data_IF_374527912720
#
_entry.id   IF_374527912720
#
_cell.length_a   1.000
_cell.length_b   1.000
_cell.length_c   1.000
_cell.angle_alpha   90.00
_cell.angle_beta   90.00
_cell.angle_gamma   90.00
#
_symmetry.space_group_name_H-M   'P 1'
#
loop_
_entity.id
_entity.type
_entity.pdbx_description
1 polymer ?
#
# COMPACT_ATOMS: atom_id res chain seq x y z
N UNK A 1 1.40 -0.93 11.30
CA UNK A 1 2.13 -1.58 10.51
C UNK A 1 1.51 -2.70 10.18
N UNK A 2 1.91 -2.46 8.95
CA UNK A 2 0.48 -4.36 8.25
C UNK A 2 1.92 -5.59 7.98
N UNK A 3 0.97 -6.71 8.71
CA UNK A 3 1.52 -7.86 9.03
C UNK A 3 0.95 -8.83 7.84
N UNK A 4 2.05 -9.06 6.89
CA UNK A 4 1.31 -9.94 5.81
C UNK A 4 1.99 -11.76 6.45
N UNK A 5 0.90 -12.23 6.69
CA UNK A 5 1.19 -14.21 7.43
C UNK A 5 2.14 -15.04 6.94
N UNK A 6 1.80 -14.61 5.62
CA UNK A 6 1.99 -15.64 4.32
C UNK A 6 2.23 -15.13 3.05
N UNK A 7 2.84 -15.61 1.98
CA UNK A 7 2.94 -14.71 0.51
C UNK A 7 1.39 -15.24 0.09
N UNK A 8 0.65 -15.80 0.66
CA UNK A 8 -0.61 -15.99 -0.23
C UNK A 8 -1.24 -14.83 0.46
N UNK A 9 -0.96 -14.66 1.67
CA UNK A 9 -1.84 -13.85 1.92
C UNK A 9 -2.12 -12.53 1.86
N UNK A 10 -0.44 -12.17 1.42
CA UNK A 10 -0.14 -10.67 0.74
C UNK A 10 -0.73 -10.81 -0.93
N UNK A 11 -1.38 -11.63 -1.62
CA UNK A 11 -1.43 -11.53 -3.08
C UNK A 11 -2.16 -10.38 -3.33
N UNK A 12 -3.15 -10.47 -2.98
CA UNK A 12 -3.96 -8.48 -3.01
C UNK A 12 -3.12 -7.67 -3.36
N UNK A 13 -2.37 -7.59 -1.79
CA UNK A 13 -1.77 -6.37 -1.70
C UNK A 13 -0.35 -6.07 -2.46
N UNK A 14 -0.22 -7.50 -3.26
CA UNK A 14 1.54 -7.46 -3.73
C UNK A 14 1.24 -6.71 -5.65
N UNK A 15 -0.25 -7.14 -5.80
CA UNK A 15 -0.79 -6.67 -6.72
C UNK A 15 -1.03 -5.48 -7.10
N UNK A 16 -1.75 -4.89 -5.54
CA UNK A 16 -1.66 -3.42 -5.69
C UNK A 16 -1.02 -2.81 -5.79
N UNK A 17 0.58 -3.12 -5.14
CA UNK A 17 1.40 -2.21 -4.94
C UNK A 17 2.10 -2.54 -6.53
N UNK A 18 1.86 -3.60 -7.56
CA UNK A 18 3.08 -3.82 -8.42
C UNK A 18 2.67 -2.72 -9.78
N UNK A 19 2.64 -1.26 -8.79
CA UNK A 19 1.98 -0.36 -10.13
C UNK A 19 2.69 0.73 -9.62
N UNK A 20 3.35 1.21 -11.02
CA UNK A 20 3.88 2.77 -10.46
C UNK A 20 2.71 3.67 -9.99
N UNK A 21 1.82 3.73 -10.90
CA UNK A 21 0.63 4.60 -10.52
C UNK A 21 0.41 4.75 -8.90
N UNK A 22 0.25 3.72 -8.71
CA UNK A 22 0.05 3.32 -6.77
C UNK A 22 0.58 3.66 -6.21
N UNK A 23 1.64 2.95 -6.56
CA UNK A 23 3.12 3.69 -5.62
C UNK A 23 3.01 5.07 -5.52
N UNK A 24 3.06 5.59 -6.52
CA UNK A 24 2.91 7.28 -6.75
C UNK A 24 2.06 7.89 -5.86
N UNK A 25 0.61 7.11 -6.07
CA UNK A 25 -0.59 7.87 -4.67
C UNK A 25 -0.44 7.82 -3.56
N UNK A 26 0.53 6.14 -3.25
CA UNK A 26 0.87 6.25 -1.93
C UNK A 26 2.04 7.44 -1.17
N UNK A 27 2.81 8.09 -1.96
CA UNK A 27 3.44 8.78 -1.81
C UNK A 27 3.22 10.34 -1.94
N UNK A 28 2.11 10.77 -2.48
CA UNK A 28 1.86 11.86 -2.75
C UNK A 28 0.95 11.80 -1.21
N UNK A 29 -0.15 10.74 -1.09
CA UNK A 29 -0.91 10.85 0.14
C UNK A 29 0.34 10.99 1.66
N UNK A 30 1.19 10.48 1.69
CA UNK A 30 2.19 10.73 3.28
C UNK A 30 3.02 11.95 2.87
N UNK A 31 3.22 12.31 2.10
CA UNK A 31 3.56 13.52 1.36
C UNK A 31 2.82 14.52 2.46
N UNK A 32 1.29 14.48 1.45
CA UNK A 32 0.60 16.27 1.81
C UNK A 32 -0.23 15.46 3.20
N UNK A 33 -0.15 14.43 3.63
CA UNK A 33 -1.02 14.04 4.73
C UNK A 33 -2.36 13.58 4.08
N UNK A 34 -2.94 13.20 3.00
CA UNK A 34 -4.15 12.84 2.60
C UNK A 34 -4.19 14.12 1.44
N UNK A 35 -5.26 13.60 0.85
CA UNK A 35 -5.43 14.57 -0.46
C UNK A 35 -7.14 14.53 -0.96
N UNK A 36 -7.03 15.37 -1.40
CA UNK A 36 -8.44 15.01 -2.46
C UNK A 36 -8.51 14.49 -3.60
N UNK A 37 -9.46 13.69 -4.15
CA UNK A 37 -9.20 13.04 -5.58
C UNK A 37 -8.99 13.97 -6.71
N UNK A 38 -9.68 14.95 -6.83
CA UNK A 38 -9.07 16.24 -7.49
C UNK A 38 -7.65 16.51 -7.83
N UNK A 39 -7.35 16.49 -6.82
CA UNK A 39 -5.81 17.05 -6.62
C UNK A 39 -4.74 16.02 -6.98
N UNK A 40 -5.56 14.88 -6.63
CA UNK A 40 -4.58 14.08 -6.84
C UNK A 40 -4.13 13.59 -8.20
N UNK A 41 -5.56 13.42 -8.91
CA UNK A 41 -5.46 13.02 -10.36
C UNK A 41 -5.12 14.22 -11.00
N UNK A 42 -4.95 15.45 -10.32
CA UNK A 42 -4.11 16.41 -11.56
C UNK A 42 -2.25 16.13 -11.35
N UNK A 43 -2.44 15.83 -10.19
CA UNK A 43 -0.92 15.84 -10.26
C UNK A 43 -0.43 14.76 -10.93
N UNK A 44 -1.26 13.23 -10.87
CA UNK A 44 -0.84 12.38 -12.01
C UNK A 44 -1.20 12.47 -13.09
N UNK A 45 -2.07 13.66 -13.59
CA UNK A 45 -1.89 13.53 -15.05
C UNK A 45 -2.83 12.47 -15.48
N UNK A 46 -3.61 12.17 -14.84
CA UNK A 46 -4.64 10.99 -15.35
C UNK A 46 -6.36 11.71 -14.81
N UNK A 47 -7.27 10.92 -15.59
CA UNK A 47 -8.73 10.92 -15.54
C UNK A 47 -8.82 10.20 -13.99
N UNK A 48 -10.59 11.53 -13.33
CA UNK A 48 -10.49 10.79 -12.11
C UNK A 48 -11.16 9.35 -12.08
N UNK A 49 -11.93 8.77 -13.46
CA UNK A 49 -11.90 7.43 -13.60
C UNK A 49 -11.36 6.92 -13.52
N UNK A 50 -9.88 6.60 -13.89
CA UNK A 50 -8.62 5.99 -14.00
C UNK A 50 -8.22 5.71 -12.75
N UNK A 51 -8.33 7.16 -11.82
CA UNK A 51 -8.23 7.48 -10.33
C UNK A 51 -9.13 6.43 -9.52
N UNK A 52 -10.16 6.64 -9.92
CA UNK A 52 -10.60 6.27 -8.42
C UNK A 52 -10.98 4.53 -8.68
N UNK A 53 -10.44 3.51 -9.74
CA UNK A 53 -10.31 2.31 -10.06
C UNK A 53 -8.80 1.94 -9.54
N UNK A 54 -7.82 3.21 -9.44
CA UNK A 54 -6.31 2.82 -8.75
C UNK A 54 -6.78 2.58 -6.96
N UNK A 55 -7.84 3.73 -6.84
CA UNK A 55 -7.90 4.04 -5.52
C UNK A 55 -8.65 2.92 -4.20
N UNK A 56 -9.43 2.44 -5.72
CA UNK A 56 -10.75 1.28 -4.97
C UNK A 56 -9.77 0.13 -4.85
N UNK A 57 -8.84 -0.26 -5.86
CA UNK A 57 -7.83 -1.32 -5.63
C UNK A 57 -6.69 -1.50 -4.42
N UNK A 58 -6.61 -0.22 -3.93
CA UNK A 58 -5.22 0.33 -2.70
C UNK A 58 -6.39 0.17 -1.27
N UNK A 59 -7.78 0.10 -1.50
CA UNK A 59 -8.62 0.41 -0.19
C UNK A 59 -9.51 -0.44 -0.08
N UNK A 60 -9.56 -1.11 -1.03
CA UNK A 60 -10.05 -2.98 -0.98
C UNK A 60 -8.53 -4.18 -0.15
N UNK A 61 -7.74 -3.63 -0.03
CA UNK A 61 -6.56 -3.84 0.39
C UNK A 61 -6.11 -3.78 2.10
N UNK A 62 -6.88 -2.41 2.25
CA UNK A 62 -7.03 -1.63 3.32
C UNK A 62 -5.38 -1.15 3.54
N UNK A 63 -5.01 -0.49 2.37
CA UNK A 63 -3.83 -0.01 2.16
C UNK A 63 -4.03 1.85 2.55
N UNK A 64 -5.10 1.87 1.86
CA UNK A 64 -5.71 3.64 1.83
C UNK A 64 -7.07 3.83 2.27
N UNK A 65 -7.60 4.94 3.10
CA UNK A 65 -9.05 5.07 2.93
C UNK A 65 -9.78 6.43 2.94
N UNK A 66 -10.98 6.35 2.37
CA UNK A 66 -11.12 7.60 1.77
C UNK A 66 -12.82 8.32 2.82
N UNK A 67 -12.33 9.46 3.08
CA UNK A 67 -13.57 10.46 3.96
C UNK A 67 -14.20 10.91 3.05
N UNK A 68 -15.02 11.93 3.25
CA UNK A 68 -16.15 12.55 2.55
C UNK A 68 -16.18 13.76 3.56
N UNK A 69 -15.86 14.85 3.14
CA UNK A 69 -15.55 16.25 3.98
C UNK A 69 -16.73 17.11 2.88
N UNK A 70 -17.35 17.69 3.97
CA UNK A 70 -17.95 19.21 3.07
C UNK A 70 -16.87 20.13 2.82
N UNK A 71 -17.36 20.63 1.76
CA UNK A 71 -16.80 21.69 1.13
C UNK A 71 -17.89 23.01 0.32
N UNK A 72 -17.08 23.97 -0.03
CA UNK A 72 -18.31 24.94 -0.19
C UNK A 72 -18.96 24.70 -1.77
N UNK A 73 -18.59 23.41 -2.23
CA UNK A 73 -19.46 23.41 -3.69
C UNK A 73 -20.11 21.78 -2.96
N UNK A 74 -20.44 21.47 -2.14
CA UNK A 74 -20.38 20.12 -2.16
C UNK A 74 -19.71 19.21 -1.05
N UNK A 75 -20.02 17.67 -1.36
CA UNK A 75 -18.81 17.10 -0.93
C UNK A 75 -17.43 16.69 -1.97
N UNK A 76 -16.66 16.70 -0.86
CA UNK A 76 -15.18 15.86 -1.91
C UNK A 76 -14.61 14.98 -0.98
N UNK A 77 -14.11 13.82 -1.65
CA UNK A 77 -13.41 12.79 -1.17
C UNK A 77 -11.95 12.82 -0.78
N UNK A 78 -11.71 12.87 0.01
CA UNK A 78 -9.78 12.98 1.02
C UNK A 78 -9.90 11.11 1.21
N UNK A 79 -8.11 10.90 0.75
CA UNK A 79 -7.67 10.00 0.61
C UNK A 79 -6.74 9.84 1.42
N UNK A 80 -6.70 8.95 2.17
CA UNK A 80 -5.71 9.29 3.52
C UNK A 80 -4.91 7.72 3.48
N UNK A 81 -3.48 7.77 3.63
CA UNK A 81 -2.52 6.36 3.79
C UNK A 81 -2.46 5.83 5.12
N UNK A 82 -2.31 5.23 5.39
CA UNK A 82 -2.19 4.47 6.97
C UNK A 82 -1.28 3.26 7.37
N UNK A 83 -0.57 3.56 6.02
CA UNK A 83 0.49 2.26 5.64
C UNK A 83 1.80 3.11 6.05
N UNK A 84 2.88 2.81 7.24
CA UNK A 84 4.19 3.16 7.53
C UNK A 84 5.17 1.98 7.21
N UNK A 85 4.92 0.83 7.52
CA UNK A 85 5.66 -0.69 7.08
C UNK A 85 4.38 -1.89 6.65
N UNK A 86 5.64 -2.50 5.94
CA UNK A 86 4.90 -3.91 6.08
C UNK A 86 5.67 -5.23 6.34
N UNK A 87 5.22 -5.98 6.99
CA UNK A 87 6.30 -6.87 7.57
C UNK A 87 5.47 -8.22 6.56
N UNK A 88 6.47 -8.77 6.08
CA UNK A 88 5.79 -9.82 5.25
C UNK A 88 6.41 -11.48 6.04
N UNK A 89 5.83 -12.60 6.27
CA UNK A 89 6.44 -13.48 6.70
C UNK A 89 6.15 -14.33 5.34
N UNK A 90 7.77 -14.91 4.64
CA UNK A 90 7.86 -15.90 3.56
C UNK A 90 7.27 -17.20 4.61
N UNK A 91 8.45 -17.83 5.23
CA UNK A 91 8.29 -18.58 6.05
C UNK A 91 7.29 -18.57 7.13
N UNK A 92 5.85 -19.12 7.10
CA UNK A 92 4.75 -18.94 8.34
C UNK A 92 5.31 -19.92 9.36
N UNK A 93 6.19 -20.63 9.46
CA UNK A 93 6.28 -21.97 10.07
C UNK A 93 7.12 -21.36 11.27
N UNK A 94 6.48 -21.90 13.01
CA UNK A 94 7.14 -21.14 13.73
C UNK A 94 8.30 -21.60 13.79
N UNK A 95 9.30 -22.77 13.68
CA UNK A 95 10.33 -22.65 13.76
C UNK A 95 11.34 -21.67 12.97
N UNK A 96 10.47 -21.47 11.45
CA UNK A 96 11.19 -19.99 11.07
C UNK A 96 10.90 -18.95 11.44
N UNK A 97 10.00 -18.94 12.92
CA UNK A 97 10.22 -17.40 13.12
C UNK A 97 11.13 -17.33 14.81
N UNK A 98 11.55 -18.78 15.03
CA UNK A 98 12.49 -18.64 16.32
C UNK A 98 13.66 -18.72 15.63
N UNK A 99 14.20 -19.41 14.53
CA UNK A 99 15.61 -19.24 13.87
C UNK A 99 16.07 -17.68 13.46
N UNK A 100 16.43 -17.27 14.17
CA UNK A 100 17.08 -15.96 13.37
C UNK A 100 18.11 -15.90 13.06
N UNK A 101 18.60 -16.15 13.08
CA UNK A 101 18.95 -16.07 12.51
C UNK A 101 19.71 -16.86 11.79
N UNK A 102 19.87 -16.67 11.72
CA UNK A 102 20.50 -17.35 11.05
C UNK A 102 21.14 -17.18 10.13
N UNK A 103 21.50 -17.35 10.70
CA UNK A 103 21.88 -17.43 9.91
C UNK A 103 21.80 -17.34 8.80
N UNK A 104 21.96 -17.97 8.43
CA UNK A 104 22.14 -17.31 7.62
C UNK A 104 22.22 -17.54 6.98
N UNK A 105 22.47 -17.88 7.43
CA UNK A 105 22.08 -17.37 6.02
C UNK A 105 21.97 -16.95 5.35
N UNK A 106 21.79 -17.24 5.72
CA UNK A 106 21.83 -17.14 4.35
C UNK A 106 21.52 -17.34 3.91
N UNK A 107 22.07 -17.50 3.79
CA UNK A 107 21.62 -17.93 2.94
C UNK A 107 21.57 -17.56 2.75
N UNK A 108 21.27 -16.97 2.66
CA UNK A 108 21.18 -16.31 1.83
C UNK A 108 21.09 -16.04 1.07
N UNK A 109 21.92 -15.67 1.54
CA UNK A 109 21.54 -15.22 0.72
C UNK A 109 21.43 -14.99 -0.27
N UNK A 110 22.13 -15.28 0.18
CA UNK A 110 21.96 -15.09 -0.62
C UNK A 110 21.64 -14.71 -1.55
N UNK A 111 21.76 -14.51 -1.66
CA UNK A 111 21.23 -14.44 -2.21
C UNK A 111 21.06 -13.44 -2.68
N UNK A 112 21.84 -13.48 -2.39
CA UNK A 112 21.43 -12.92 -3.38
C UNK A 112 21.05 -12.25 -3.31
N UNK A 113 20.99 -12.43 -2.82
CA UNK A 113 20.15 -11.30 -2.69
C UNK A 113 19.80 -11.20 -3.34
#
# INVERSE_FOLDING_TARGET
MLHIKSLEDGIDIFKALGSNVRIEIIRLLQENNGMNMNDLASHLNITNGALTGHIKKLEDCGLISTDTEPSGHGNQKICTVHLDKILIDVDPSPEAQDSHIYHTGLKVGHYSG
#
